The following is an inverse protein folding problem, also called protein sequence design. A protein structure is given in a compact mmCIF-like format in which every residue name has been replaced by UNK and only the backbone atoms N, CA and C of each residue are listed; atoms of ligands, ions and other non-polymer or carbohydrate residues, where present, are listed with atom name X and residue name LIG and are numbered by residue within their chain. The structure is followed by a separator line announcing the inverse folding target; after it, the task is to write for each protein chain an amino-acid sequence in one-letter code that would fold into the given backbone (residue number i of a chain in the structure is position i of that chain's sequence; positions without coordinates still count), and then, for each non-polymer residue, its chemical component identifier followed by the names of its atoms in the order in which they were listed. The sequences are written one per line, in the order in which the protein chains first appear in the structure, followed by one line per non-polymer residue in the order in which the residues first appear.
data_IF_347432396433
#
_entry.id   IF_347432396433
#
_cell.length_a   1.000
_cell.length_b   1.000
_cell.length_c   1.000
_cell.angle_alpha   90.00
_cell.angle_beta   90.00
_cell.angle_gamma   90.00
#
_symmetry.space_group_name_H-M   'P 1'
#
loop_
_entity.id
_entity.type
_entity.pdbx_description
1 polymer ?
#
# COMPACT_ATOMS: atom_id res chain seq x y z
N UNK A 1 -1.93 -3.64 -6.60
CA UNK A 1 -2.62 -4.94 -6.36
C UNK A 1 -3.27 -5.96 -7.03
N UNK A 2 -4.26 -5.59 -7.84
CA UNK A 2 -4.82 -6.64 -8.48
C UNK A 2 -3.58 -8.04 -9.61
N UNK A 3 -3.01 -6.48 -9.77
CA UNK A 3 -1.98 -7.75 -10.93
C UNK A 3 -1.39 -8.40 -9.96
N UNK A 4 -1.04 -8.55 -8.57
CA UNK A 4 -0.24 -9.08 -7.99
C UNK A 4 -1.00 -10.50 -6.89
N UNK A 5 -2.24 -9.87 -7.10
CA UNK A 5 -3.22 -11.63 -7.04
C UNK A 5 -3.42 -12.12 -7.69
N UNK A 6 -3.28 -11.62 -8.88
CA UNK A 6 -3.75 -12.82 -10.08
C UNK A 6 -2.23 -13.86 -10.21
N UNK A 7 -1.01 -12.72 -10.36
CA UNK A 7 0.16 -13.32 -9.95
C UNK A 7 0.20 -14.61 -9.31
N UNK A 8 -0.03 -14.43 -7.96
CA UNK A 8 0.06 -14.54 -7.15
C UNK A 8 -0.92 -16.44 -7.53
N UNK A 9 -1.45 -16.16 -8.07
CA UNK A 9 -2.97 -17.62 -7.87
C UNK A 9 -2.05 -18.32 -9.42
N UNK A 10 -1.22 -17.80 -9.83
CA UNK A 10 -0.49 -18.94 -10.79
C UNK A 10 0.87 -19.13 -10.05
N UNK A 11 2.00 -17.72 -10.11
CA UNK A 11 3.28 -18.03 -8.93
C UNK A 11 3.28 -17.21 -7.82
N UNK A 12 3.19 -17.88 -7.09
CA UNK A 12 3.04 -16.94 -5.45
C UNK A 12 4.25 -16.68 -5.58
N UNK A 13 5.17 -17.33 -5.43
CA UNK A 13 6.75 -17.10 -5.35
C UNK A 13 7.24 -15.50 -6.21
N UNK A 14 6.96 -15.60 -7.65
CA UNK A 14 6.97 -14.53 -8.50
C UNK A 14 6.24 -13.15 -8.22
N UNK A 15 5.06 -13.59 -7.37
CA UNK A 15 4.37 -12.46 -7.07
C UNK A 15 5.05 -11.81 -5.89
N UNK A 16 5.25 -12.74 -5.07
CA UNK A 16 5.98 -12.29 -3.89
C UNK A 16 7.44 -11.81 -4.21
N UNK A 17 7.94 -12.10 -4.72
CA UNK A 17 8.99 -11.17 -5.29
C UNK A 17 9.01 -9.73 -5.53
N UNK A 18 8.45 -9.91 -6.61
CA UNK A 18 8.00 -8.15 -7.15
C UNK A 18 7.66 -7.48 -6.56
N UNK A 19 6.46 -7.86 -5.76
CA UNK A 19 5.72 -6.93 -4.34
C UNK A 19 6.86 -6.77 -3.57
N UNK A 20 8.04 -7.74 -3.24
CA UNK A 20 9.20 -7.13 -2.32
C UNK A 20 10.12 -5.85 -2.95
N UNK A 21 9.86 -6.23 -4.07
CA UNK A 21 10.82 -5.14 -4.86
C UNK A 21 9.93 -3.64 -4.85
N UNK A 22 8.77 -3.74 -5.20
CA UNK A 22 7.84 -2.32 -4.94
C UNK A 22 7.63 -2.15 -3.70
N UNK A 23 7.88 -2.35 -2.81
CA UNK A 23 8.24 -2.33 -1.27
C UNK A 23 9.62 -1.32 -0.69
N UNK A 24 10.50 -2.05 -1.37
CA UNK A 24 11.58 -1.73 -1.22
C UNK A 24 12.19 -0.25 -2.29
N UNK A 25 11.37 -0.10 -3.02
CA UNK A 25 11.12 0.90 -4.17
C UNK A 25 10.65 1.97 -3.63
N UNK A 26 8.99 1.54 -2.98
CA UNK A 26 8.69 2.94 -2.28
C UNK A 26 9.54 3.25 -1.00
N UNK A 27 10.29 2.67 -0.06
CA UNK A 27 11.29 3.22 0.62
C UNK A 27 12.50 4.18 0.21
N UNK A 28 12.40 3.84 -1.19
CA UNK A 28 13.59 5.02 -2.09
C UNK A 28 13.03 6.21 -1.95
N UNK A 29 12.08 6.02 -2.59
CA UNK A 29 11.06 7.29 -3.11
C UNK A 29 10.57 8.00 -2.55
N UNK A 30 10.00 7.22 -1.00
CA UNK A 30 8.80 8.16 -0.20
C UNK A 30 9.80 9.06 0.51
N UNK A 31 10.63 9.70 0.31
CA UNK A 31 11.71 10.94 0.89
C UNK A 31 11.09 12.22 0.70
N UNK A 32 10.34 11.84 -0.67
CA UNK A 32 10.01 13.21 -0.96
C UNK A 32 8.05 12.81 -1.57
N UNK A 33 7.67 14.20 -1.91
CA UNK A 33 6.05 13.49 -2.06
C UNK A 33 6.19 12.82 -3.11
N UNK A 34 4.88 11.41 -3.12
CA UNK A 34 4.97 10.61 -4.05
C UNK A 34 4.46 11.43 -4.96
N UNK A 35 2.96 12.06 -4.65
CA UNK A 35 2.29 12.84 -5.67
C UNK A 35 2.78 13.57 -6.69
N UNK A 36 3.97 14.11 -6.43
CA UNK A 36 5.48 14.91 -7.67
C UNK A 36 6.41 14.38 -8.57
N UNK A 37 6.54 12.75 -8.03
CA UNK A 37 7.93 12.22 -8.57
C UNK A 37 7.56 12.56 -9.95
N UNK A 38 5.97 12.05 -10.56
CA UNK A 38 6.11 12.64 -12.19
C UNK A 38 6.91 13.33 -12.97
N UNK A 39 7.18 14.42 -12.31
CA UNK A 39 7.92 16.11 -12.26
C UNK A 39 9.69 15.75 -11.73
N UNK A 40 9.74 14.90 -11.56
CA UNK A 40 11.45 14.50 -11.17
C UNK A 40 11.50 12.60 -12.06
N UNK A 41 10.67 13.21 -12.65
CA UNK A 41 10.79 11.48 -13.93
C UNK A 41 11.08 10.35 -13.45
N UNK A 42 10.63 10.23 -11.76
CA UNK A 42 10.69 9.21 -10.69
C UNK A 42 8.85 8.18 -10.98
N UNK A 43 8.51 7.97 -12.03
CA UNK A 43 7.36 7.07 -12.18
C UNK A 43 7.43 6.03 -11.95
N UNK A 44 8.32 5.06 -11.55
CA UNK A 44 8.41 4.14 -10.89
C UNK A 44 7.80 3.90 -8.83
N UNK A 45 7.94 5.54 -8.37
CA UNK A 45 7.43 5.94 -7.14
C UNK A 45 5.94 5.68 -7.04
N UNK A 46 4.79 5.85 -8.36
CA UNK A 46 3.69 5.36 -8.51
C UNK A 46 3.44 4.07 -8.34
N UNK A 47 3.87 3.25 -9.29
CA UNK A 47 3.67 1.65 -8.82
C UNK A 47 4.33 1.29 -7.42
N UNK A 48 5.44 1.44 -7.30
CA UNK A 48 5.85 0.99 -5.94
C UNK A 48 5.33 1.39 -4.69
N UNK A 49 5.01 2.37 -5.01
CA UNK A 49 3.67 3.05 -3.22
C UNK A 49 2.75 2.82 -3.69
N UNK A 50 2.06 2.90 -4.67
CA UNK A 50 0.73 2.42 -5.08
C UNK A 50 0.50 0.77 -4.84
N UNK A 51 1.47 0.13 -5.14
CA UNK A 51 1.44 -1.32 -4.70
C UNK A 51 1.71 -1.65 -3.10
N UNK A 52 2.63 -0.61 -2.80
CA UNK A 52 2.68 -0.81 -0.54
C UNK A 52 1.28 -0.63 -0.50
N UNK A 53 0.91 0.80 -0.45
CA UNK A 53 -0.53 1.00 -0.55
C UNK A 53 -1.50 0.29 -0.29
N UNK A 54 -1.56 -0.63 -1.69
CA UNK A 54 -2.51 -1.52 -1.37
C UNK A 54 -2.38 -2.70 -0.78
N UNK A 55 -0.99 -2.75 -0.49
CA UNK A 55 -0.80 -4.43 0.36
C UNK A 55 -1.31 -3.59 1.58
N UNK A 56 -1.13 -2.99 2.48
CA UNK A 56 -1.44 -2.36 3.96
C UNK A 56 -3.01 -2.41 3.58
N UNK A 57 -3.56 -1.68 2.47
CA UNK A 57 -5.38 -1.91 2.97
C UNK A 57 -5.90 -3.45 2.57
N UNK A 58 -5.40 -4.23 1.98
CA UNK A 58 -5.92 -5.43 1.22
C UNK A 58 -5.35 -5.96 2.88
N UNK A 59 -4.36 -6.45 3.71
CA UNK A 59 -4.46 -6.88 4.69
C UNK A 59 -4.86 -6.17 5.89
N UNK A 60 -5.44 -4.66 5.82
CA UNK A 60 -6.43 -4.39 6.96
C UNK A 60 -7.74 -4.89 6.28
N UNK A 61 -8.50 -5.08 5.09
CA UNK A 61 -9.45 -5.59 5.05
C UNK A 61 -9.29 -6.86 5.42
N UNK A 62 -8.13 -7.98 5.39
CA UNK A 62 -7.92 -9.53 5.94
C UNK A 62 -8.29 -9.59 7.17
N UNK A 63 -7.56 -8.66 7.96
CA UNK A 63 -8.04 -8.52 10.13
C UNK A 63 -9.97 -8.22 10.19
N UNK A 64 -10.48 -7.57 8.93
CA UNK A 64 -11.63 -7.40 9.39
C UNK A 64 -12.69 -8.62 8.99
N UNK A 65 -11.81 -9.58 8.12
CA UNK A 65 -13.03 -10.80 7.95
C UNK A 65 -12.87 -10.80 6.32
N UNK A 66 -12.57 -9.92 5.59
CA UNK A 66 -12.40 -9.74 4.07
C UNK A 66 -11.26 -10.61 3.54
N UNK A 67 -11.22 -10.82 2.26
CA UNK A 67 -10.25 -12.19 1.47
C UNK A 67 -9.34 -10.93 1.13
N UNK A 68 -9.05 -10.06 0.51
CA UNK A 68 -7.83 -9.26 -0.12
C UNK A 68 -8.71 -7.89 -0.39
N UNK A 69 -7.53 -7.07 -1.29
CA UNK A 69 -7.43 -6.13 -1.83
C UNK A 69 -8.98 -5.59 -2.73
N UNK A 70 -9.87 -6.53 -3.05
CA UNK A 70 -10.56 -6.21 -4.11
C UNK A 70 -11.97 -6.39 -3.40
N UNK A 71 -11.64 -7.09 -1.66
CA UNK A 71 -12.77 -6.36 -1.11
C UNK A 71 -12.75 -5.28 -0.56
N UNK A 72 -11.47 -4.56 -0.10
CA UNK A 72 -11.13 -3.22 0.22
C UNK A 72 -11.63 -2.46 -0.80
N UNK A 73 -11.53 -2.26 -2.19
CA UNK A 73 -11.84 -1.54 -3.37
C UNK A 73 -13.61 -1.37 -4.18
N UNK A 74 -14.09 -2.22 -3.66
CA UNK A 74 -15.12 -2.76 -3.92
C UNK A 74 -16.14 -1.36 -3.98
N UNK A 75 -16.04 -1.38 -2.36
CA UNK A 75 -17.45 -0.06 -2.11
C UNK A 75 -16.80 1.00 -2.61
N UNK A 76 -15.81 1.31 -2.57
CA UNK A 76 -15.42 2.82 -3.27
C UNK A 76 -15.75 2.99 -4.48
N UNK A 77 -15.82 1.68 -5.29
CA UNK A 77 -15.88 1.71 -7.02
C UNK A 77 -17.84 1.96 -6.90
N UNK A 78 -18.27 0.97 -5.69
CA UNK A 78 -19.79 1.25 -6.22
C UNK A 78 -19.99 2.54 -6.18
N UNK A 79 -19.72 3.23 -4.65
CA UNK A 79 -19.78 4.51 -4.47
C UNK A 79 -20.02 5.87 -5.43
N UNK A 80 -18.50 5.49 -6.42
CA UNK A 80 -18.10 6.13 -7.34
C UNK A 80 -18.71 6.19 -8.68
N UNK A 81 -19.52 5.06 -8.62
CA UNK A 81 -20.09 4.59 -9.98
C UNK A 81 -20.86 5.39 -11.14
N UNK A 82 -21.72 6.69 -10.15
CA UNK A 82 -22.11 7.69 -11.01
C UNK A 82 -21.47 8.80 -11.54
N UNK A 83 -20.33 8.95 -11.18
CA UNK A 83 -19.39 10.23 -11.06
C UNK A 83 -17.99 10.07 -11.59
N UNK A 84 -17.88 8.48 -11.44
CA UNK A 84 -16.63 7.97 -11.89
C UNK A 84 -15.22 8.98 -11.24
N UNK A 85 -15.11 9.52 -10.05
CA UNK A 85 -14.46 10.43 -9.62
C UNK A 85 -13.77 9.82 -8.23
N UNK A 86 -12.77 8.75 -8.48
CA UNK A 86 -12.35 8.64 -6.56
C UNK A 86 -11.34 9.01 -6.85
N UNK A 87 -10.81 9.99 -5.75
CA UNK A 87 -9.97 10.65 -4.68
C UNK A 87 -9.30 10.34 -4.16
N UNK A 88 -8.23 10.92 -3.88
CA UNK A 88 -7.29 10.22 -3.13
C UNK A 88 -7.89 10.34 -1.40
N UNK A 89 -8.87 11.46 -1.25
CA UNK A 89 -9.26 12.20 -0.21
C UNK A 89 -10.06 10.34 0.42
N UNK A 90 -11.10 10.06 -0.75
CA UNK A 90 -12.19 9.03 -0.52
C UNK A 90 -11.41 7.45 0.00
N UNK A 91 -10.14 7.55 -0.49
CA UNK A 91 -9.72 6.26 -0.50
C UNK A 91 -8.48 6.76 0.72
N UNK A 92 -8.46 7.55 1.52
CA UNK A 92 -7.92 7.67 2.25
C UNK A 92 -9.01 7.46 3.43
N UNK A 93 -9.93 8.08 3.52
CA UNK A 93 -11.62 8.02 4.45
C UNK A 93 -11.69 6.69 4.55
N UNK A 94 -11.84 5.60 3.44
CA UNK A 94 -12.12 4.07 3.37
C UNK A 94 -11.18 3.72 4.18
N UNK A 95 -9.56 3.82 4.24
CA UNK A 95 -8.56 2.98 4.47
C UNK A 95 -8.35 3.41 5.95
N UNK A 96 -9.23 4.55 6.41
CA UNK A 96 -8.74 4.82 8.13
C UNK A 96 -10.38 3.64 8.53
N UNK A 97 -10.79 4.12 8.00
CA UNK A 97 -12.44 3.39 8.56
C UNK A 97 -11.93 1.75 8.72
N UNK A 98 -11.40 1.30 7.54
CA UNK A 98 -11.32 -0.38 7.31
C UNK A 98 -9.80 -0.93 8.42
N UNK A 99 -8.59 0.21 8.58
CA UNK A 99 -7.96 0.14 8.93
C UNK A 99 -7.94 0.35 10.76
N UNK A 100 -8.52 0.87 11.17
CA UNK A 100 -9.33 0.89 12.26
C UNK A 100 -8.56 1.64 13.42
N UNK A 101 -7.66 2.58 13.01
CA UNK A 101 -6.88 3.64 13.63
C UNK A 101 -6.75 4.36 12.03
N UNK A 102 -6.62 6.06 12.20
CA UNK A 102 -6.27 7.30 11.33
C UNK A 102 -5.03 7.70 11.55
N UNK A 103 -3.96 6.34 11.81
CA UNK A 103 -2.36 7.00 12.21
C UNK A 103 -1.96 6.11 10.78
N UNK A 104 -2.60 4.60 10.13
CA UNK A 104 -2.09 4.15 8.97
C UNK A 104 -2.22 5.46 7.76
N UNK A 105 -3.58 6.14 7.77
CA UNK A 105 -4.12 6.39 6.84
C UNK A 105 -3.37 8.27 6.86
N UNK A 106 -2.92 8.76 8.26
CA UNK A 106 -1.69 9.73 8.15
C UNK A 106 -0.33 9.39 7.78
N UNK A 107 -0.01 8.24 7.64
CA UNK A 107 1.22 8.14 7.64
C UNK A 107 1.31 8.02 5.75
N UNK A 108 0.27 7.39 5.05
CA UNK A 108 0.27 7.23 4.09
C UNK A 108 -0.34 8.99 3.43
N UNK A 109 -0.95 9.39 3.67
CA UNK A 109 -0.84 11.13 3.50
C UNK A 109 0.49 11.53 3.01
N UNK A 110 1.06 11.55 4.56
CA UNK A 110 2.58 12.23 4.40
C UNK A 110 3.13 11.87 3.32
N UNK A 111 3.61 10.61 3.37
CA UNK A 111 4.02 9.74 2.06
C UNK A 111 3.57 10.32 0.62
N UNK A 112 2.61 10.74 0.28
CA UNK A 112 1.89 11.21 -0.67
C UNK A 112 2.05 12.81 -0.77
N UNK A 113 2.03 13.31 -0.08
CA UNK A 113 1.99 14.72 0.04
C UNK A 113 3.32 16.15 0.56
N UNK A 114 3.75 15.15 1.29
CA UNK A 114 5.47 15.70 2.02
C UNK A 114 6.78 15.17 1.64
N UNK A 115 5.98 13.40 1.71
CA UNK A 115 7.24 12.71 1.65
C UNK A 115 7.49 12.04 3.58
N UNK A 116 8.43 11.33 3.83
CA UNK A 116 8.71 10.95 5.16
C UNK A 116 10.32 10.80 5.04
N UNK A 117 11.20 11.21 6.32
CA UNK A 117 12.27 11.26 6.12
C UNK A 117 13.01 10.21 6.73
N UNK A 118 12.10 9.43 7.51
CA UNK A 118 12.61 7.27 7.58
C UNK A 118 11.34 6.66 6.37
N UNK A 119 11.57 6.87 5.64
CA UNK A 119 10.44 5.80 4.78
C UNK A 119 10.00 4.40 4.98
N UNK A 120 11.33 3.92 5.12
CA UNK A 120 11.43 2.55 6.13
C UNK A 120 10.22 2.16 7.36
N UNK A 121 10.70 2.98 8.65
CA UNK A 121 10.26 3.47 9.79
C UNK A 121 8.50 3.79 9.36
N UNK A 122 8.04 4.32 9.13
CA UNK A 122 6.79 4.74 8.11
C UNK A 122 6.10 3.62 7.97
N UNK A 123 6.89 3.22 6.97
CA UNK A 123 6.22 1.85 5.92
C UNK A 123 6.36 0.76 6.79
N UNK A 124 7.03 0.62 7.81
CA UNK A 124 7.05 -0.40 9.10
C UNK A 124 5.94 -0.18 9.80
N UNK A 125 5.62 1.00 10.06
CA UNK A 125 4.20 1.30 11.33
C UNK A 125 3.28 1.23 10.41
N UNK A 126 3.12 1.76 9.44
CA UNK A 126 1.74 1.08 8.17
C UNK A 126 1.35 -0.76 8.32
N UNK A 127 2.92 -1.30 7.68
CA UNK A 127 2.66 -3.06 8.37
C UNK A 127 1.93 -3.12 9.33
N UNK A 128 2.51 -2.93 10.66
CA UNK A 128 1.99 -2.71 11.96
C UNK A 128 1.02 -2.59 12.11
N UNK A 129 0.75 -1.48 11.80
CA UNK A 129 -1.22 -1.05 11.82
C UNK A 129 -2.16 -1.33 10.91
N UNK A 130 -1.80 -2.49 9.80
CA UNK A 130 -2.52 -2.90 8.94
C UNK A 130 -2.50 -4.54 9.13
N UNK A 131 -1.54 -5.16 9.95
CA UNK A 131 -1.16 -6.19 9.95
C UNK A 131 -0.34 -6.92 8.66
N UNK A 132 0.25 -6.13 7.91
CA UNK A 132 0.76 -6.81 6.81
C UNK A 132 2.19 -7.86 7.66
N UNK A 133 1.94 -8.90 7.19
CA UNK A 133 3.10 -9.83 7.73
C UNK A 133 4.52 -9.60 7.23
N UNK A 134 5.35 -9.44 8.25
CA UNK A 134 6.57 -8.84 7.32
C UNK A 134 7.46 -9.03 9.17
N UNK A 135 9.41 -9.20 8.14
CA UNK A 135 9.86 -9.17 9.35
C UNK A 135 10.98 -8.73 9.06
N UNK A 136 11.48 -7.79 10.24
CA UNK A 136 12.82 -6.43 9.84
C UNK A 136 14.00 -6.98 10.27
N UNK A 137 14.91 -7.04 9.47
CA UNK A 137 16.36 -7.06 9.34
C UNK A 137 17.19 -5.27 9.49
N UNK A 138 17.86 -5.05 9.96
CA UNK A 138 18.18 -3.50 10.52
C UNK A 138 18.11 -2.71 9.20
N UNK A 139 17.96 -3.08 8.21
CA UNK A 139 17.69 -1.98 6.93
C UNK A 139 16.53 -2.57 6.22
N UNK A 140 16.10 -3.31 5.94
CA UNK A 140 15.08 -3.94 5.22
C UNK A 140 14.35 -4.56 5.79
N UNK A 141 13.06 -4.55 4.91
CA UNK A 141 11.97 -5.02 5.47
C UNK A 141 11.39 -6.10 4.29
N UNK A 142 11.20 -7.71 4.95
CA UNK A 142 11.05 -8.65 4.04
C UNK A 142 9.65 -9.09 4.46
N UNK A 143 8.58 -9.23 3.22
CA UNK A 143 7.30 -9.51 3.27
C UNK A 143 7.76 -11.39 3.68
N UNK A 144 6.64 -11.66 4.33
CA UNK A 144 6.27 -13.18 4.97
C UNK A 144 5.70 -13.68 3.36
N UNK A 145 5.87 -14.76 3.34
CA UNK A 145 5.07 -16.01 2.18
C UNK A 145 3.39 -15.55 2.56
N UNK A 146 2.80 -15.26 3.46
CA UNK A 146 1.71 -15.10 3.80
C UNK A 146 1.15 -13.59 3.34
N UNK A 147 1.59 -12.45 2.92
CA UNK A 147 1.57 -11.32 2.78
C UNK A 147 0.98 -11.09 2.05
N UNK A 148 0.42 -11.92 0.33
CA UNK A 148 -0.39 -11.78 -0.62
C UNK A 148 -1.03 -13.10 -0.60
#
# INVERSE_FOLDING_TARGET
MIAFTLLAATDHGYALAELQHAVQDCINFATKPVISAGERHENRAFYACGATFALAAGSAQKRKGGRDYLDFIRPLLDEHKSDRLLGSADWLTHFDAVSGNGKAGGIVKSMLSVGVADPAGAIETLFEQTGVPYSRNENKLTLSADAI
#
